data_IF_934229094483
#
_entry.id   IF_934229094483
#
_cell.length_a   1.000
_cell.length_b   1.000
_cell.length_c   1.000
_cell.angle_alpha   90.00
_cell.angle_beta   90.00
_cell.angle_gamma   90.00
#
_symmetry.space_group_name_H-M   'P 1'
#
loop_
_entity.id
_entity.type
_entity.pdbx_description
1 polymer ?
#
# COMPACT_ATOMS: atom_id res chain seq x y z
N UNK A 1 -5.39 -4.72 -6.66
CA UNK A 1 -4.96 -5.07 -5.04
C UNK A 1 -5.68 -4.68 -3.96
N UNK A 2 -6.07 -3.41 -3.78
CA UNK A 2 -7.27 -3.01 -2.51
C UNK A 2 -8.55 -4.45 -2.74
N UNK A 3 -9.33 -4.00 -4.22
CA UNK A 3 -10.23 -5.03 -3.87
C UNK A 3 -10.37 -6.45 -3.40
N UNK A 4 -8.87 -6.70 -4.28
CA UNK A 4 -8.66 -8.62 -3.67
C UNK A 4 -8.54 -8.43 -2.14
N UNK A 5 -7.45 -7.59 -1.33
CA UNK A 5 -7.78 -7.43 -0.27
C UNK A 5 -8.71 -7.46 0.72
N UNK A 6 -9.97 -6.93 -0.18
CA UNK A 6 -11.41 -6.50 0.57
C UNK A 6 -11.99 -7.64 0.90
N UNK A 7 -11.77 -8.70 -1.00
CA UNK A 7 -12.09 -10.04 -0.75
C UNK A 7 -11.87 -11.38 0.31
N UNK A 8 -10.51 -10.79 0.89
CA UNK A 8 -10.16 -12.06 1.56
C UNK A 8 -10.48 -11.30 3.10
N UNK A 9 -10.63 -10.35 3.44
CA UNK A 9 -11.73 -9.83 4.63
C UNK A 9 -10.43 -8.67 5.49
N UNK A 10 -9.43 -8.29 4.54
CA UNK A 10 -8.70 -7.47 4.90
C UNK A 10 -8.80 -5.94 4.68
N UNK A 11 -9.04 -4.99 5.69
CA UNK A 11 -9.37 -3.44 5.75
C UNK A 11 -8.20 -2.70 4.40
N UNK A 12 -8.56 -2.20 3.62
CA UNK A 12 -7.52 -1.54 2.68
C UNK A 12 -8.52 -0.44 2.12
N UNK A 13 -7.30 0.96 1.18
CA UNK A 13 -7.93 2.01 0.51
C UNK A 13 -6.80 2.19 -0.04
N UNK A 14 -6.97 3.40 -1.36
CA UNK A 14 -5.56 3.61 -2.11
C UNK A 14 -5.72 5.36 -0.95
N UNK A 15 -4.70 5.32 -1.17
CA UNK A 15 -4.13 6.60 -0.40
C UNK A 15 -4.07 7.50 -1.43
N UNK A 16 -4.63 8.95 -1.16
CA UNK A 16 -4.07 9.88 -2.42
C UNK A 16 -2.81 10.58 -1.96
N UNK A 17 -2.26 10.37 -1.01
CA UNK A 17 -0.88 11.35 -0.26
C UNK A 17 -0.45 10.09 0.30
N UNK A 18 1.17 9.96 0.22
CA UNK A 18 2.19 9.58 0.92
C UNK A 18 2.95 9.96 2.22
N UNK A 19 2.22 11.30 2.44
CA UNK A 19 2.91 12.35 3.61
C UNK A 19 3.67 13.09 3.00
N UNK A 20 4.80 13.95 3.40
CA UNK A 20 5.82 14.54 3.18
C UNK A 20 7.29 14.15 3.99
N UNK A 21 6.90 13.12 4.25
CA UNK A 21 8.62 12.52 5.74
C UNK A 21 8.97 11.73 4.16
N UNK A 22 9.56 10.49 5.14
CA UNK A 22 10.72 9.52 3.74
C UNK A 22 10.21 8.72 2.93
N UNK A 23 8.69 8.46 3.64
CA UNK A 23 8.18 7.44 2.80
C UNK A 23 7.49 8.12 1.48
N UNK A 24 7.35 9.20 1.24
CA UNK A 24 6.83 9.81 0.02
C UNK A 24 8.03 9.90 -0.84
N UNK A 25 9.43 10.38 0.05
CA UNK A 25 11.02 10.62 -0.57
C UNK A 25 10.95 9.17 -1.68
N UNK A 26 10.78 8.02 -0.51
CA UNK A 26 11.30 6.99 -1.33
C UNK A 26 10.13 6.75 -2.59
N UNK A 27 9.35 6.27 -2.25
CA UNK A 27 8.21 6.35 -3.92
C UNK A 27 8.44 7.11 -4.62
N UNK A 28 9.12 8.50 -4.56
CA UNK A 28 8.81 9.66 -5.41
C UNK A 28 10.70 9.26 -6.39
N UNK A 29 11.68 8.84 -5.62
CA UNK A 29 12.50 8.55 -6.21
C UNK A 29 12.83 7.22 -6.98
N UNK A 30 12.15 5.96 -6.05
CA UNK A 30 11.70 5.43 -6.99
C UNK A 30 11.13 5.85 -8.31
N UNK A 31 10.13 5.89 -8.32
CA UNK A 31 9.59 6.57 -9.76
C UNK A 31 9.91 7.12 -10.38
N UNK A 32 10.95 8.18 -10.25
CA UNK A 32 11.44 9.24 -10.88
C UNK A 32 12.69 8.38 -11.88
N UNK A 33 13.27 7.62 -10.71
CA UNK A 33 14.43 6.41 -11.69
C UNK A 33 13.88 5.72 -12.37
N UNK A 34 12.83 5.13 -12.13
CA UNK A 34 11.99 4.02 -13.10
C UNK A 34 11.82 5.08 -14.47
N UNK A 35 10.89 5.91 -14.14
CA UNK A 35 11.33 6.75 -15.56
C UNK A 35 12.35 7.57 -16.14
N UNK A 36 13.15 8.11 -15.48
CA UNK A 36 14.86 8.63 -16.21
C UNK A 36 15.42 7.70 -16.86
N UNK A 37 15.53 6.29 -16.46
CA UNK A 37 16.27 5.36 -17.00
C UNK A 37 15.69 4.34 -18.30
N UNK A 38 14.64 4.76 -18.44
CA UNK A 38 13.46 4.00 -19.34
C UNK A 38 13.25 2.56 -18.41
N UNK A 39 13.30 2.69 -17.77
CA UNK A 39 13.01 0.80 -17.25
C UNK A 39 11.81 0.40 -17.32
N UNK A 40 11.79 -0.92 -17.76
CA UNK A 40 10.18 -1.33 -17.84
C UNK A 40 9.50 -1.76 -16.29
N UNK A 41 10.21 -1.72 -15.23
CA UNK A 41 9.86 -2.28 -14.26
C UNK A 41 8.35 -1.27 -13.95
N UNK A 42 7.44 -2.07 -13.04
CA UNK A 42 6.39 -1.55 -12.56
C UNK A 42 6.85 -1.37 -10.52
N UNK A 43 6.71 0.46 -9.91
CA UNK A 43 7.08 0.54 -8.85
C UNK A 43 5.68 1.29 -8.33
N UNK A 44 5.88 1.07 -7.23
CA UNK A 44 4.67 1.36 -6.08
C UNK A 44 5.44 1.50 -4.93
N UNK A 45 3.95 2.42 -4.07
CA UNK A 45 4.04 2.19 -2.40
C UNK A 45 3.22 1.46 -1.77
N UNK A 46 3.18 1.11 -0.22
CA UNK A 46 2.25 0.84 0.65
C UNK A 46 2.76 1.09 1.91
N UNK A 47 1.85 2.46 2.57
CA UNK A 47 1.52 1.88 4.00
C UNK A 47 1.05 1.00 5.07
N UNK A 48 1.22 0.32 5.41
CA UNK A 48 0.71 -0.28 7.11
C UNK A 48 0.19 0.32 7.63
N UNK A 49 -0.55 -0.25 9.00
CA UNK A 49 -0.80 0.31 10.34
C UNK A 49 0.21 -0.19 11.63
N UNK A 50 0.28 0.24 12.19
CA UNK A 50 0.77 -0.09 13.97
C UNK A 50 0.73 -1.49 13.92
N UNK A 51 1.75 -2.03 14.52
CA UNK A 51 1.38 -3.52 14.95
C UNK A 51 0.76 -3.52 15.97
N UNK A 52 0.08 -4.31 17.15
CA UNK A 52 -0.43 -3.91 18.24
C UNK A 52 0.04 -2.88 19.64
N UNK A 53 1.43 -4.37 19.59
CA UNK A 53 2.43 -3.62 20.35
C UNK A 53 3.04 -1.87 20.35
N UNK A 54 3.38 -1.84 19.14
CA UNK A 54 3.38 -0.45 18.71
C UNK A 54 1.62 0.65 19.14
N UNK A 55 1.01 0.09 18.92
CA UNK A 55 -0.26 0.85 19.21
C UNK A 55 -0.98 1.15 20.67
N UNK A 56 0.03 0.09 21.45
CA UNK A 56 -0.73 0.04 22.57
C UNK A 56 0.19 1.19 23.61
N UNK A 57 1.30 2.02 22.55
CA UNK A 57 2.03 2.63 23.12
C UNK A 57 1.61 4.47 22.97
N UNK A 58 0.42 4.16 22.18
CA UNK A 58 -0.33 5.62 21.48
C UNK A 58 -1.75 5.53 21.90
N UNK A 59 -2.63 6.36 22.58
CA UNK A 59 -3.81 5.91 23.26
C UNK A 59 -4.77 6.05 21.99
N UNK A 60 -5.57 5.12 21.05
CA UNK A 60 -6.44 5.24 20.13
C UNK A 60 -5.63 5.10 18.80
N UNK A 61 -4.60 4.90 18.89
CA UNK A 61 -3.99 4.29 17.81
C UNK A 61 -4.74 3.03 17.00
N UNK A 62 -5.20 2.96 15.46
CA UNK A 62 -5.49 1.73 15.16
C UNK A 62 -4.10 1.07 14.98
N UNK A 63 -4.64 -0.25 14.80
CA UNK A 63 -3.78 -1.23 14.31
C UNK A 63 -3.72 -2.65 13.50
N UNK A 64 -2.80 -3.59 13.60
CA UNK A 64 -3.37 -4.35 12.18
C UNK A 64 -2.58 -5.82 12.71
N UNK A 65 -2.37 -6.93 13.20
CA UNK A 65 -1.28 -8.30 13.30
C UNK A 65 -0.95 -8.04 12.30
N UNK A 66 0.50 -8.83 13.01
CA UNK A 66 1.49 -8.67 11.80
C UNK A 66 1.14 -9.96 11.09
N UNK A 67 0.37 -10.70 11.56
CA UNK A 67 -0.29 -11.91 10.06
C UNK A 67 -1.14 -11.38 9.51
N UNK A 68 -2.11 -10.62 9.78
CA UNK A 68 -2.83 -9.71 8.78
C UNK A 68 -1.86 -9.42 7.95
N UNK A 69 -0.78 -7.94 7.86
CA UNK A 69 -0.09 -7.43 7.53
C UNK A 69 0.62 -8.53 6.57
N UNK A 70 1.49 -9.34 6.65
CA UNK A 70 1.80 -10.63 5.98
C UNK A 70 1.27 -10.81 4.94
N UNK A 71 -0.42 -11.57 5.28
CA UNK A 71 -1.38 -12.40 4.39
C UNK A 71 -1.48 -10.58 3.41
N UNK A 72 -1.68 -9.55 3.50
CA UNK A 72 -1.51 -8.37 3.17
C UNK A 72 -0.84 -8.53 1.87
N UNK A 73 0.43 -8.22 2.27
CA UNK A 73 1.63 -8.36 1.06
C UNK A 73 1.42 -9.31 0.44
N UNK A 74 1.46 -10.48 0.88
CA UNK A 74 1.34 -11.85 0.19
C UNK A 74 -0.10 -11.84 -0.62
N UNK A 75 -0.92 -11.58 -0.44
CA UNK A 75 -1.60 -11.22 -1.79
C UNK A 75 -1.92 -9.75 -2.63
N UNK A 76 -1.18 -9.36 -2.39
CA UNK A 76 -0.72 -7.62 -2.85
C UNK A 76 0.80 -8.14 -4.03
N UNK A 77 1.26 -8.76 -3.73
CA UNK A 77 2.54 -9.70 -4.26
C UNK A 77 1.82 -10.21 -5.62
N UNK A 78 0.89 -11.39 -4.77
CA UNK A 78 0.47 -12.26 -6.16
C UNK A 78 -0.55 -11.82 -6.99
N UNK A 79 -1.60 -10.34 -6.35
CA UNK A 79 -2.28 -9.22 -7.76
C UNK A 79 -1.29 -8.67 -8.39
N UNK A 80 -0.35 -8.35 -7.99
CA UNK A 80 0.38 -7.24 -8.76
C UNK A 80 1.81 -8.24 -9.87
N UNK A 81 1.61 -9.51 -9.88
CA UNK A 81 2.66 -10.41 -10.29
C UNK A 81 1.22 -11.15 -11.60
N UNK A 82 0.29 -11.60 -11.35
CA UNK A 82 -0.94 -12.15 -12.17
C UNK A 82 -1.81 -10.69 -12.92
N UNK A 83 -1.62 -9.31 -12.57
CA UNK A 83 -2.50 -8.31 -13.41
C UNK A 83 -1.54 -7.55 -13.87
N UNK A 84 -1.86 -6.96 -15.18
CA UNK A 84 -0.82 -5.96 -15.96
C UNK A 84 -1.76 -4.74 -15.56
N UNK A 85 -3.29 -4.74 -15.80
CA UNK A 85 -3.81 -3.66 -16.22
C UNK A 85 -4.48 -3.45 -14.71
N UNK A 86 -5.10 -2.39 -13.77
CA UNK A 86 -5.53 -2.18 -13.31
C UNK A 86 -7.45 -2.32 -13.53
N UNK A 87 -8.04 -2.86 -12.33
CA UNK A 87 -9.73 -2.50 -12.39
C UNK A 87 -9.54 -0.91 -12.81
N UNK A 88 -11.32 -0.19 -13.36
CA UNK A 88 -12.10 0.34 -12.90
C UNK A 88 -12.46 0.51 -12.13
N UNK A 89 -12.61 1.54 -10.98
CA UNK A 89 -13.53 1.20 -10.00
C UNK A 89 -13.03 2.73 -9.33
N UNK A 90 -14.29 3.44 -8.70
CA UNK A 90 -13.53 4.69 -7.81
C UNK A 90 -13.11 4.35 -6.27
N UNK A 91 -11.69 5.14 -6.56
CA UNK A 91 -11.15 4.41 -5.39
C UNK A 91 -10.72 5.54 -4.85
N UNK A 92 -11.16 7.28 -4.96
CA UNK A 92 -10.51 8.57 -4.66
C UNK A 92 -11.43 8.83 -3.41
N UNK A 93 -11.25 9.77 -2.44
CA UNK A 93 -11.59 10.19 -1.05
C UNK A 93 -11.65 11.64 -1.46
N UNK A 94 -13.03 12.26 -1.05
CA UNK A 94 -13.10 13.52 -1.20
C UNK A 94 -12.54 14.67 -0.18
N UNK A 95 -12.08 13.79 0.49
CA UNK A 95 -11.57 14.43 1.80
C UNK A 95 -9.96 13.96 2.04
#
# INVERSE_FOLDING_TARGET
>A
MVAALREVGIPASVSQTAGTFTCNNVMYHLLHWLQTTGSAARGGFVHIPYMPQQAAQHLGAPSMSTASVIQALETSLQVILSTEKDIREVGGATH
#
